data_IF_351309831403
#
_entry.id   IF_351309831403
#
_cell.length_a   1.000
_cell.length_b   1.000
_cell.length_c   1.000
_cell.angle_alpha   90.00
_cell.angle_beta   90.00
_cell.angle_gamma   90.00
#
_symmetry.space_group_name_H-M   'P 1'
#
loop_
_entity.id
_entity.type
_entity.pdbx_description
1 polymer ?
#
# COMPACT_ATOMS: atom_id res chain seq x y z
N UNK A 1 -19.42 2.42 -26.41
CA UNK A 1 -19.86 1.66 -27.09
C UNK A 1 -21.49 2.32 -27.53
N UNK A 2 -21.51 2.18 -28.76
CA UNK A 2 -22.76 2.59 -29.27
C UNK A 2 -24.17 2.50 -28.82
N UNK A 3 -25.19 2.97 -29.30
CA UNK A 3 -26.41 2.88 -28.73
C UNK A 3 -26.70 1.67 -29.61
N UNK A 4 -26.64 1.29 -30.42
CA UNK A 4 -26.84 -0.16 -30.77
C UNK A 4 -26.17 -1.18 -30.38
N UNK A 5 -25.32 -1.14 -30.16
CA UNK A 5 -24.20 -1.91 -29.56
C UNK A 5 -24.77 -2.43 -28.12
N UNK A 6 -25.57 -1.61 -27.13
CA UNK A 6 -26.00 -1.94 -25.99
C UNK A 6 -27.41 -2.79 -26.38
N UNK A 7 -27.92 -2.41 -27.05
CA UNK A 7 -29.39 -3.30 -27.87
C UNK A 7 -28.97 -4.56 -27.99
N UNK A 8 -28.26 -4.39 -28.81
CA UNK A 8 -27.33 -6.20 -29.67
C UNK A 8 -26.98 -6.67 -28.33
N UNK A 9 -26.33 -6.23 -27.17
CA UNK A 9 -25.88 -6.91 -26.06
C UNK A 9 -27.48 -7.45 -24.95
N UNK A 10 -28.72 -6.50 -24.98
CA UNK A 10 -29.47 -6.92 -24.71
C UNK A 10 -30.04 -7.87 -25.20
N UNK A 11 -30.43 -7.70 -26.52
CA UNK A 11 -30.91 -9.18 -27.37
C UNK A 11 -30.37 -9.93 -26.86
N UNK A 12 -29.00 -10.13 -26.95
CA UNK A 12 -28.19 -11.47 -26.88
C UNK A 12 -28.58 -12.26 -25.67
N UNK A 13 -29.42 -10.97 -24.51
CA UNK A 13 -28.79 -11.25 -22.97
C UNK A 13 -27.21 -11.42 -22.64
N UNK A 14 -26.09 -11.10 -23.48
CA UNK A 14 -25.34 -10.60 -22.73
C UNK A 14 -25.12 -9.46 -22.00
N UNK A 15 -24.49 -9.86 -20.97
CA UNK A 15 -24.49 -9.14 -19.46
C UNK A 15 -23.21 -8.46 -19.09
N UNK A 16 -21.73 -8.76 -20.20
CA UNK A 16 -20.74 -8.45 -20.54
C UNK A 16 -20.01 -7.01 -20.38
N UNK A 17 -19.94 -6.14 -19.83
CA UNK A 17 -19.91 -4.68 -19.26
C UNK A 17 -21.22 -4.14 -19.30
N UNK A 18 -22.30 -4.42 -18.50
CA UNK A 18 -23.41 -3.89 -18.37
C UNK A 18 -24.23 -4.58 -17.15
N UNK A 19 -24.64 -3.43 -16.43
CA UNK A 19 -25.50 -3.80 -15.50
C UNK A 19 -27.12 -3.25 -15.77
N UNK A 20 -27.79 -3.72 -15.31
CA UNK A 20 -29.39 -3.94 -15.54
C UNK A 20 -30.28 -3.51 -14.27
N UNK A 21 -30.92 -2.24 -14.18
CA UNK A 21 -31.37 -1.39 -12.96
C UNK A 21 -32.48 -1.72 -13.90
N UNK A 22 -34.07 -2.63 -12.80
CA UNK A 22 -35.34 -2.46 -12.78
C UNK A 22 -35.70 -3.29 -11.95
N UNK A 23 -37.35 -2.59 -10.59
CA UNK A 23 -37.64 -1.56 -11.37
C UNK A 23 -37.54 -0.02 -10.63
N UNK A 24 -36.48 0.20 -10.21
CA UNK A 24 -35.77 0.94 -9.26
C UNK A 24 -34.82 0.39 -7.90
N UNK A 25 -33.66 1.00 -8.31
CA UNK A 25 -32.44 0.85 -6.86
C UNK A 25 -32.08 2.06 -6.24
N UNK A 26 -31.69 1.64 -4.84
CA UNK A 26 -31.24 3.22 -3.82
C UNK A 26 -30.45 4.04 -4.89
N UNK A 27 -30.06 5.17 -5.00
CA UNK A 27 -29.60 6.01 -4.97
C UNK A 27 -27.84 5.73 -4.71
N UNK A 28 -28.36 5.65 -3.26
CA UNK A 28 -26.83 5.36 -2.92
C UNK A 28 -25.96 3.39 -3.36
N UNK A 29 -26.53 2.77 -3.91
CA UNK A 29 -26.57 1.35 -4.78
C UNK A 29 -25.97 1.88 -6.19
N UNK A 30 -26.25 2.91 -6.89
CA UNK A 30 -26.01 3.23 -7.99
C UNK A 30 -25.11 3.69 -7.89
N UNK A 31 -24.52 4.92 -6.65
CA UNK A 31 -23.33 5.61 -6.42
C UNK A 31 -22.11 4.01 -5.99
N UNK A 32 -22.43 4.05 -5.45
CA UNK A 32 -21.19 2.27 -5.02
C UNK A 32 -20.76 1.80 -6.42
N UNK A 33 -22.31 1.69 -7.42
CA UNK A 33 -21.57 0.66 -8.73
C UNK A 33 -20.85 1.79 -9.33
N UNK A 34 -21.17 2.73 -9.58
CA UNK A 34 -20.23 3.91 -10.23
C UNK A 34 -18.96 3.81 -10.35
N UNK A 35 -18.82 3.84 -8.79
CA UNK A 35 -17.31 3.77 -8.12
C UNK A 35 -16.96 2.72 -8.44
N UNK A 36 -17.13 1.41 -7.93
CA UNK A 36 -17.21 0.36 -8.64
C UNK A 36 -16.43 0.16 -9.77
N UNK A 37 -17.50 0.27 -10.58
CA UNK A 37 -17.40 0.16 -12.66
C UNK A 37 -15.95 1.21 -12.91
N UNK A 38 -15.62 2.34 -12.19
CA UNK A 38 -14.82 3.72 -12.94
C UNK A 38 -13.49 2.79 -11.83
N UNK A 39 -13.42 2.04 -10.86
CA UNK A 39 -12.25 1.54 -10.29
C UNK A 39 -12.07 0.08 -10.90
N UNK A 40 -12.49 -0.37 -11.65
CA UNK A 40 -12.23 -1.07 -12.43
C UNK A 40 -12.21 -1.59 -14.14
N UNK A 41 -13.09 -1.64 -15.06
CA UNK A 41 -12.79 -1.87 -16.29
C UNK A 41 -13.83 -1.10 -16.75
N UNK A 42 -14.42 -0.15 -16.00
CA UNK A 42 -15.93 0.63 -16.30
C UNK A 42 -16.68 0.09 -16.69
N UNK A 43 -17.83 0.35 -17.36
CA UNK A 43 -19.05 -0.02 -17.89
C UNK A 43 -20.17 0.53 -18.19
N UNK A 44 -21.46 0.16 -18.38
CA UNK A 44 -22.61 0.70 -18.73
C UNK A 44 -23.85 -0.13 -17.61
N UNK A 45 -24.38 0.99 -17.01
CA UNK A 45 -25.05 1.33 -16.63
C UNK A 45 -27.06 0.89 -17.15
N UNK A 46 -27.75 0.48 -17.14
CA UNK A 46 -28.84 0.61 -17.79
C UNK A 46 -30.14 0.72 -17.66
N UNK A 47 -31.08 1.23 -17.52
CA UNK A 47 -32.28 1.66 -16.58
C UNK A 47 -33.35 0.97 -17.43
N UNK A 48 -34.13 0.51 -16.65
CA UNK A 48 -35.26 0.07 -17.80
C UNK A 48 -35.08 -1.45 -18.12
N UNK A 49 -34.06 -1.74 -17.78
CA UNK A 49 -34.08 -3.15 -18.26
C UNK A 49 -34.41 -4.11 -17.02
N UNK A 50 -35.35 -5.59 -17.33
CA UNK A 50 -35.31 -6.61 -16.40
C UNK A 50 -34.25 -7.68 -16.54
N UNK A 51 -33.43 -7.96 -15.49
CA UNK A 51 -32.56 -9.28 -15.35
C UNK A 51 -33.38 -10.17 -14.52
N UNK A 52 -33.81 -11.68 -15.20
CA UNK A 52 -34.33 -12.28 -14.26
C UNK A 52 -33.49 -13.53 -14.34
N UNK A 53 -31.80 -13.23 -14.18
CA UNK A 53 -31.06 -14.07 -14.46
C UNK A 53 -30.38 -15.14 -15.41
N UNK A 54 -31.58 -14.89 -16.42
CA UNK A 54 -31.64 -15.69 -17.75
C UNK A 54 -31.93 -14.95 -19.07
N UNK A 55 -32.74 -13.87 -18.45
CA UNK A 55 -33.60 -13.45 -19.81
C UNK A 55 -33.13 -11.53 -19.28
N UNK A 56 -32.76 -10.78 -20.23
CA UNK A 56 -33.27 -9.21 -20.19
C UNK A 56 -34.23 -8.77 -21.10
N UNK A 57 -35.18 -8.24 -20.32
CA UNK A 57 -36.44 -7.96 -20.90
C UNK A 57 -36.43 -6.14 -20.77
N UNK A 58 -36.61 -5.69 -21.43
CA UNK A 58 -37.01 -4.29 -22.02
C UNK A 58 -38.30 -4.16 -21.42
N UNK A 59 -38.29 -3.26 -20.13
CA UNK A 59 -39.79 -2.90 -19.14
C UNK A 59 -40.00 -1.45 -19.31
N UNK A 60 -38.78 -0.31 -19.80
CA UNK A 60 -38.98 1.20 -20.08
C UNK A 60 -38.47 1.72 -18.82
N UNK A 61 -38.26 2.70 -18.93
CA UNK A 61 -37.52 3.86 -17.54
C UNK A 61 -38.82 4.33 -17.42
N UNK A 62 -39.76 4.66 -15.89
CA UNK A 62 -40.37 5.04 -15.36
C UNK A 62 -40.40 5.23 -13.98
N UNK A 63 -38.98 5.59 -13.75
CA UNK A 63 -38.61 5.88 -12.13
C UNK A 63 -37.45 6.91 -12.49
N UNK A 64 -37.05 8.04 -11.03
CA UNK A 64 -36.36 9.08 -11.52
C UNK A 64 -35.13 8.48 -10.67
N UNK A 65 -34.00 9.29 -11.31
CA UNK A 65 -32.41 8.77 -10.11
C UNK A 65 -32.23 10.22 -10.20
N UNK A 66 -31.55 10.59 -8.88
CA UNK A 66 -31.20 11.78 -8.54
C UNK A 66 -29.70 11.76 -8.75
N UNK A 67 -29.24 12.01 -10.16
CA UNK A 67 -27.67 11.93 -10.79
C UNK A 67 -27.02 13.36 -10.13
N UNK A 68 -27.67 14.10 -9.67
CA UNK A 68 -26.71 15.43 -9.32
C UNK A 68 -26.50 15.14 -7.57
N UNK A 69 -26.95 14.06 -7.12
CA UNK A 69 -27.06 13.76 -5.69
C UNK A 69 -26.26 12.79 -5.35
N UNK A 70 -25.71 12.02 -6.78
CA UNK A 70 -25.12 10.56 -7.03
C UNK A 70 -23.73 11.20 -7.39
N UNK A 71 -23.69 12.49 -7.90
CA UNK A 71 -22.53 12.92 -8.15
C UNK A 71 -22.05 13.96 -7.51
N UNK A 72 -22.56 14.44 -6.49
CA UNK A 72 -22.10 15.47 -5.40
C UNK A 72 -21.19 14.55 -4.52
N UNK A 73 -21.38 13.08 -4.68
CA UNK A 73 -21.13 12.08 -3.17
C UNK A 73 -19.79 11.21 -3.92
N UNK A 74 -19.21 11.73 -5.38
CA UNK A 74 -18.62 10.90 -5.91
C UNK A 74 -17.26 12.03 -6.16
N UNK A 75 -15.89 10.72 -6.43
CA UNK A 75 -14.95 12.05 -6.64
C UNK A 75 -15.07 13.33 -7.59
N UNK A 76 -14.12 14.15 -7.80
CA UNK A 76 -14.36 14.48 -9.05
C UNK A 76 -13.58 14.03 -10.31
N UNK A 77 -12.56 13.04 -9.89
CA UNK A 77 -12.00 11.96 -11.39
C UNK A 77 -12.63 11.30 -11.70
N UNK A 78 -14.17 11.11 -11.63
CA UNK A 78 -15.18 10.21 -12.16
C UNK A 78 -15.42 10.72 -14.05
N UNK A 79 -15.31 9.92 -14.65
CA UNK A 79 -15.76 10.21 -15.94
C UNK A 79 -17.20 9.41 -16.16
N UNK A 80 -18.47 10.47 -16.47
CA UNK A 80 -19.44 9.69 -16.67
C UNK A 80 -20.08 10.28 -18.20
N UNK A 81 -20.98 9.26 -18.72
CA UNK A 81 -21.63 10.13 -19.95
C UNK A 81 -23.03 9.48 -20.00
N UNK A 82 -23.97 10.37 -20.02
CA UNK A 82 -25.57 10.29 -20.02
C UNK A 82 -26.21 10.10 -21.44
N UNK A 83 -27.03 9.31 -21.67
CA UNK A 83 -27.54 8.92 -23.19
C UNK A 83 -28.90 8.40 -22.93
N UNK A 84 -29.64 8.85 -23.57
CA UNK A 84 -30.89 8.22 -23.58
C UNK A 84 -31.15 7.03 -24.90
N UNK A 85 -31.53 5.92 -24.52
CA UNK A 85 -31.02 4.92 -25.59
C UNK A 85 -32.66 4.47 -26.01
N UNK A 86 -33.03 4.98 -27.15
CA UNK A 86 -34.77 4.76 -27.75
C UNK A 86 -34.59 2.99 -28.28
N UNK A 87 -35.50 2.53 -27.90
CA UNK A 87 -35.63 0.82 -28.03
C UNK A 87 -37.32 1.07 -28.63
N UNK A 88 -37.52 -0.16 -29.50
CA UNK A 88 -39.01 -0.16 -30.11
C UNK A 88 -39.79 -0.42 -29.61
N UNK A 89 -39.99 -1.10 -27.88
CA UNK A 89 -41.22 -1.11 -26.84
C UNK A 89 -41.25 0.02 -25.80
N UNK A 90 -40.21 0.84 -25.87
CA UNK A 90 -39.84 1.90 -24.32
C UNK A 90 -38.70 2.43 -24.08
N UNK A 91 -38.26 3.56 -24.12
CA UNK A 91 -37.45 4.21 -23.54
C UNK A 91 -36.17 3.91 -22.61
N UNK A 92 -34.79 3.72 -22.92
CA UNK A 92 -33.68 3.46 -21.66
C UNK A 92 -33.21 4.51 -21.37
N UNK A 93 -32.30 4.50 -20.42
CA UNK A 93 -31.46 5.60 -19.83
C UNK A 93 -30.29 4.87 -19.66
N UNK A 94 -29.21 5.39 -19.98
CA UNK A 94 -27.76 4.91 -19.63
C UNK A 94 -27.05 5.83 -18.97
N UNK A 95 -25.99 5.17 -18.40
CA UNK A 95 -24.87 5.54 -18.06
C UNK A 95 -23.60 4.75 -18.31
N UNK A 96 -23.05 5.46 -18.77
CA UNK A 96 -21.36 5.02 -19.25
C UNK A 96 -20.31 5.34 -18.04
N UNK A 97 -19.90 4.43 -17.57
CA UNK A 97 -19.00 4.79 -16.59
C UNK A 97 -17.26 4.31 -17.31
N UNK A 98 -16.68 5.45 -17.67
CA UNK A 98 -15.64 5.43 -17.96
C UNK A 98 -14.43 4.70 -16.48
N UNK A 99 -13.37 3.91 -16.74
CA UNK A 99 -12.12 3.34 -15.82
C UNK A 99 -11.13 4.90 -15.70
N UNK A 100 -11.31 4.74 -14.27
CA UNK A 100 -10.26 5.43 -13.33
C UNK A 100 -9.03 4.96 -13.76
N UNK A 101 -8.21 5.89 -13.63
CA UNK A 101 -6.68 5.29 -12.87
C UNK A 101 -6.73 5.78 -11.69
N UNK A 102 -6.90 6.96 -11.02
CA UNK A 102 -7.01 7.34 -9.90
C UNK A 102 -8.36 6.24 -8.88
N UNK A 103 -8.36 6.23 -7.97
CA UNK A 103 -9.35 5.64 -7.35
C UNK A 103 -10.50 6.87 -6.91
N UNK A 104 -11.91 6.60 -7.62
CA UNK A 104 -12.87 7.10 -7.57
C UNK A 104 -14.12 6.47 -5.57
N UNK A 105 -13.94 7.79 -5.21
CA UNK A 105 -14.90 7.17 -4.13
C UNK A 105 -16.40 7.68 -4.05
N UNK A 106 -17.13 6.93 -3.57
CA UNK A 106 -18.82 7.15 -3.00
C UNK A 106 -18.46 7.30 -1.85
N UNK A 107 -19.10 8.67 -1.42
CA UNK A 107 -19.16 8.54 0.40
C UNK A 107 -17.88 8.30 1.16
N UNK A 108 -17.09 8.43 0.61
CA UNK A 108 -15.36 8.80 1.46
C UNK A 108 -15.03 7.27 1.24
N UNK A 109 -15.99 6.00 0.68
CA UNK A 109 -15.37 4.63 0.87
C UNK A 109 -15.46 4.27 -0.86
N UNK A 110 -14.04 4.09 -1.33
CA UNK A 110 -13.89 3.17 -2.71
C UNK A 110 -14.62 2.03 -2.97
N UNK A 111 -15.20 1.65 -3.71
CA UNK A 111 -16.14 0.28 -4.54
C UNK A 111 -15.40 -0.33 -5.41
N UNK A 112 -15.27 -1.68 -5.64
CA UNK A 112 -14.88 -2.73 -7.03
C UNK A 112 -15.87 -3.79 -7.14
N UNK A 113 -16.03 -3.91 -8.04
CA UNK A 113 -16.70 -5.22 -8.03
C UNK A 113 -15.42 -6.66 -7.70
N UNK A 114 -16.36 -7.67 -7.49
CA UNK A 114 -15.92 -9.15 -6.97
C UNK A 114 -15.74 -9.75 -8.39
N UNK A 115 -15.52 -11.29 -7.91
CA UNK A 115 -15.40 -11.94 -9.38
C UNK A 115 -16.92 -12.55 -9.52
N UNK A 116 -17.98 -12.31 -8.51
CA UNK A 116 -19.40 -12.39 -9.10
C UNK A 116 -19.92 -11.43 -9.74
N UNK A 117 -19.58 -10.20 -9.68
CA UNK A 117 -19.82 -9.00 -9.95
C UNK A 117 -21.16 -8.04 -8.73
N UNK A 118 -20.69 -8.29 -7.84
CA UNK A 118 -21.46 -7.86 -6.62
C UNK A 118 -20.30 -6.37 -6.67
N UNK A 119 -20.74 -5.71 -5.63
CA UNK A 119 -20.32 -4.18 -5.37
C UNK A 119 -19.59 -4.69 -4.40
N UNK A 120 -18.44 -4.17 -3.51
CA UNK A 120 -17.67 -4.55 -2.55
C UNK A 120 -16.79 -3.71 -2.31
N UNK A 121 -16.53 -3.42 -0.78
CA UNK A 121 -15.66 -2.11 -0.76
C UNK A 121 -13.90 -2.40 -1.16
N UNK A 122 -13.71 -1.25 -1.48
CA UNK A 122 -11.41 -1.54 -2.09
C UNK A 122 -11.19 -1.34 -0.69
N UNK A 123 -10.94 -2.62 -0.49
CA UNK A 123 -9.46 -2.55 0.83
C UNK A 123 -8.31 -1.58 0.34
N UNK A 124 -7.97 -0.42 0.94
CA UNK A 124 -7.13 0.28 0.60
C UNK A 124 -5.76 -0.06 1.52
N UNK A 125 -4.67 -0.67 0.58
CA UNK A 125 -3.69 -1.43 1.43
C UNK A 125 -2.44 -0.58 2.17
N UNK A 126 -2.41 -0.62 3.65
CA UNK A 126 -1.70 0.39 4.71
C UNK A 126 -0.31 -0.47 4.34
N UNK A 127 0.52 0.27 4.66
CA UNK A 127 2.13 0.01 3.83
C UNK A 127 3.12 0.50 5.14
N UNK A 128 3.29 0.24 5.67
CA UNK A 128 4.73 0.95 6.64
C UNK A 128 5.97 1.06 5.96
N UNK A 129 6.23 2.37 5.96
CA UNK A 129 7.79 2.38 5.55
C UNK A 129 8.87 2.48 6.44
N UNK A 130 9.58 1.88 6.90
CA UNK A 130 11.01 1.25 7.62
C UNK A 130 12.11 2.21 6.72
N UNK A 131 12.78 3.13 7.75
CA UNK A 131 14.12 3.30 7.09
C UNK A 131 14.73 4.02 7.99
N UNK A 132 16.17 4.33 7.79
CA UNK A 132 17.25 5.64 8.53
C UNK A 132 16.97 6.84 8.23
N UNK A 133 17.03 7.73 8.90
CA UNK A 133 16.97 8.58 9.28
C UNK A 133 17.81 9.53 7.98
N UNK A 134 18.98 8.64 7.56
CA UNK A 134 20.26 8.90 7.23
C UNK A 134 19.61 8.90 5.74
N UNK A 135 18.59 8.14 5.38
CA UNK A 135 18.17 8.02 3.67
C UNK A 135 16.70 8.57 3.84
N UNK A 136 16.35 9.67 4.43
CA UNK A 136 15.11 10.54 4.35
C UNK A 136 14.94 10.64 2.87
N UNK A 137 15.78 10.98 2.07
CA UNK A 137 15.82 11.37 0.30
C UNK A 137 15.21 9.95 -0.59
N UNK A 138 15.91 8.70 -0.07
CA UNK A 138 15.18 7.88 -0.64
C UNK A 138 14.02 7.44 -0.25
N UNK A 139 13.38 7.30 1.18
CA UNK A 139 12.19 7.14 1.18
C UNK A 139 11.35 8.40 0.91
N UNK A 140 11.59 9.46 1.17
CA UNK A 140 10.64 10.56 0.30
C UNK A 140 10.59 9.76 -1.26
N UNK A 141 11.69 9.76 -1.94
CA UNK A 141 11.52 8.89 -3.47
C UNK A 141 10.25 7.58 -3.37
N UNK A 142 10.90 6.95 -2.71
CA UNK A 142 9.94 5.71 -2.34
C UNK A 142 8.09 6.08 -1.96
N UNK A 143 7.91 6.96 -1.44
CA UNK A 143 6.67 7.44 -1.02
C UNK A 143 5.79 7.70 -2.00
N UNK A 144 6.78 8.88 -2.58
CA UNK A 144 6.11 9.77 -4.10
C UNK A 144 6.18 8.65 -4.90
N UNK A 145 6.46 7.76 -5.10
CA UNK A 145 6.86 6.85 -6.30
C UNK A 145 5.49 5.70 -6.22
N UNK A 146 5.14 5.09 -4.51
CA UNK A 146 4.48 4.13 -4.14
C UNK A 146 3.20 4.89 -3.95
N UNK A 147 2.72 6.57 -3.90
CA UNK A 147 1.31 7.53 -4.24
C UNK A 147 1.30 6.94 -5.99
N UNK A 148 2.36 7.50 -6.27
CA UNK A 148 2.11 7.73 -7.80
C UNK A 148 1.67 6.58 -8.62
N UNK A 149 1.88 5.68 -8.56
CA UNK A 149 1.83 4.25 -9.41
C UNK A 149 0.45 4.08 -8.21
N UNK A 150 0.23 3.49 -7.25
CA UNK A 150 -0.79 3.12 -6.33
C UNK A 150 -2.03 3.68 -6.59
N UNK A 151 -1.87 4.97 -7.57
CA UNK A 151 -3.45 5.54 -7.69
C UNK A 151 -4.31 5.60 -6.60
N UNK A 152 -3.81 5.54 -5.30
CA UNK A 152 -4.50 6.03 -4.68
C UNK A 152 -5.05 4.73 -3.67
N UNK A 153 -4.54 3.68 -3.97
CA UNK A 153 -4.94 2.39 -3.63
C UNK A 153 -3.94 1.57 -2.29
N UNK A 154 -2.42 2.73 -2.02
CA UNK A 154 -2.19 2.50 -0.76
C UNK A 154 -1.99 3.47 -0.11
N UNK A 155 -2.07 3.33 0.92
CA UNK A 155 -1.76 4.30 2.49
C UNK A 155 -0.40 4.23 2.75
N UNK A 156 0.22 5.05 2.74
CA UNK A 156 1.31 4.72 3.05
C UNK A 156 1.57 5.61 4.69
N UNK A 157 2.63 5.06 5.48
CA UNK A 157 2.91 5.79 7.26
C UNK A 157 4.50 5.03 7.15
N UNK A 158 5.13 6.57 7.42
CA UNK A 158 6.40 6.80 7.67
C UNK A 158 6.82 6.67 8.90
N UNK A 159 8.21 5.65 8.89
CA UNK A 159 8.82 5.68 10.11
C UNK A 159 9.78 7.27 10.54
N UNK A 160 9.20 8.32 10.83
CA UNK A 160 9.50 9.80 11.10
C UNK A 160 9.93 9.49 12.60
N UNK A 161 9.89 8.46 13.28
CA UNK A 161 10.86 8.60 15.00
C UNK A 161 11.72 8.87 15.36
N UNK A 162 12.37 9.86 15.78
CA UNK A 162 13.23 10.69 15.90
C UNK A 162 14.02 9.88 17.61
N UNK A 163 15.13 9.56 17.53
CA UNK A 163 16.12 8.97 18.45
C UNK A 163 15.35 9.42 20.10
N UNK A 164 14.85 10.78 20.14
CA UNK A 164 14.11 11.09 21.21
C UNK A 164 12.63 10.28 21.59
N UNK A 165 12.45 10.10 20.33
CA UNK A 165 10.83 9.21 20.41
C UNK A 165 10.90 7.80 20.53
N UNK A 166 12.11 6.85 20.72
CA UNK A 166 12.25 5.97 20.23
C UNK A 166 11.85 4.98 21.72
N UNK A 167 11.55 4.97 22.22
CA UNK A 167 11.20 4.93 23.77
C UNK A 167 9.69 3.55 23.69
N UNK A 168 9.04 4.02 22.86
CA UNK A 168 7.79 3.33 22.92
C UNK A 168 7.60 2.16 21.19
N UNK A 169 8.44 1.53 21.67
CA UNK A 169 8.20 -0.21 21.17
C UNK A 169 6.71 -0.63 20.60
N UNK A 170 5.96 -0.02 21.48
CA UNK A 170 4.37 -0.99 21.91
C UNK A 170 3.61 -0.03 20.79
N UNK A 171 4.22 1.32 20.99
CA UNK A 171 3.48 2.52 19.69
C UNK A 171 3.91 1.61 18.19
N UNK A 172 5.17 1.24 17.85
CA UNK A 172 5.77 0.79 16.98
C UNK A 172 4.55 -0.50 15.93
N UNK A 173 4.89 -1.80 17.45
CA UNK A 173 4.08 -3.09 17.62
C UNK A 173 3.29 -2.88 16.61
N UNK A 174 2.21 -1.75 17.27
CA UNK A 174 0.86 -1.30 17.22
C UNK A 174 0.50 -0.86 15.97
N UNK A 175 1.74 -0.08 15.50
CA UNK A 175 1.54 0.79 14.23
C UNK A 175 1.99 -0.49 13.22
N UNK A 176 2.87 -1.27 13.11
CA UNK A 176 3.41 -2.46 12.66
C UNK A 176 2.07 -3.08 12.28
N UNK A 177 1.25 -3.23 13.05
CA UNK A 177 0.13 -4.59 12.95
C UNK A 177 -0.83 -3.83 12.37
N UNK A 178 -1.30 -2.95 12.51
CA UNK A 178 -2.15 -2.44 11.59
C UNK A 178 -1.92 -2.01 10.13
N UNK A 179 -0.86 -2.40 9.68
CA UNK A 179 -0.23 -2.30 8.10
C UNK A 179 -0.65 -3.52 7.59
N UNK A 180 -1.18 -3.65 6.43
CA UNK A 180 -0.74 -5.30 5.50
C UNK A 180 0.24 -5.43 5.42
N UNK A 181 1.30 -4.42 4.88
CA UNK A 181 3.04 -4.25 4.63
C UNK A 181 4.06 -3.76 5.27
N UNK A 182 4.37 -4.37 5.47
CA UNK A 182 6.02 -3.05 5.87
C UNK A 182 7.15 -3.38 4.56
N UNK A 183 7.18 -2.18 4.49
CA UNK A 183 8.34 -1.82 3.33
C UNK A 183 9.67 -1.34 3.95
N UNK A 184 10.76 -2.25 4.59
CA UNK A 184 12.01 -1.55 4.76
C UNK A 184 13.48 -1.35 4.00
N UNK A 185 13.48 0.15 3.89
CA UNK A 185 15.05 0.50 3.36
C UNK A 185 16.20 -0.30 4.14
N UNK A 186 16.94 -0.83 2.97
CA UNK A 186 18.38 -1.31 4.24
C UNK A 186 19.38 -0.37 3.63
N UNK A 187 20.09 -0.13 4.36
CA UNK A 187 20.91 0.89 4.04
C UNK A 187 22.73 0.23 5.24
N UNK A 188 23.60 0.79 4.65
CA UNK A 188 24.76 0.56 5.77
C UNK A 188 24.32 1.15 6.99
N UNK A 189 23.78 2.45 7.13
CA UNK A 189 23.15 3.08 8.07
C UNK A 189 21.92 3.06 9.08
N UNK A 190 20.56 1.83 8.17
CA UNK A 190 19.91 1.12 8.63
C UNK A 190 20.46 -0.04 10.02
N UNK A 191 21.37 -0.76 9.13
CA UNK A 191 22.26 -1.96 9.77
C UNK A 191 22.87 -1.41 11.72
N UNK A 192 23.58 -0.38 11.27
CA UNK A 192 24.01 0.51 12.10
C UNK A 192 23.32 1.31 13.45
N UNK A 193 21.89 1.55 12.75
CA UNK A 193 21.25 2.09 13.63
C UNK A 193 20.06 1.04 14.51
N UNK A 194 20.55 1.71 15.93
CA UNK A 194 20.12 0.83 17.09
C UNK A 194 18.56 1.14 17.03
N UNK A 195 18.05 1.93 16.40
CA UNK A 195 16.44 1.83 16.64
C UNK A 195 15.96 0.89 15.32
N UNK A 196 16.57 1.34 14.42
CA UNK A 196 15.91 0.49 13.57
C UNK A 196 16.08 -0.84 13.28
N UNK A 197 17.60 -1.27 14.15
CA UNK A 197 17.45 -2.89 14.21
C UNK A 197 17.12 -3.31 15.59
N UNK A 198 16.38 -2.51 16.60
CA UNK A 198 15.62 -2.70 17.39
C UNK A 198 14.56 -3.21 17.31
N UNK A 199 13.62 -2.23 16.34
CA UNK A 199 12.25 -2.38 16.21
C UNK A 199 11.81 -3.69 15.37
N UNK A 200 13.23 -3.99 13.88
CA UNK A 200 12.65 -5.05 13.09
C UNK A 200 13.42 -6.33 13.95
N UNK A 201 14.05 -6.08 15.36
CA UNK A 201 14.35 -7.57 15.56
C UNK A 201 13.26 -7.80 16.69
N UNK A 202 12.30 -6.48 17.26
CA UNK A 202 11.38 -7.26 18.05
C UNK A 202 9.93 -7.66 17.23
N UNK A 203 10.24 -7.21 16.02
CA UNK A 203 8.97 -7.43 14.88
C UNK A 203 9.05 -9.19 14.20
N UNK A 204 10.43 -9.44 14.53
CA UNK A 204 10.76 -11.04 13.51
C UNK A 204 10.76 -11.70 14.70
N UNK A 205 10.13 -11.26 16.04
CA UNK A 205 10.06 -12.78 17.23
C UNK A 205 8.57 -13.04 17.01
N UNK A 206 7.36 -12.65 15.85
CA UNK A 206 6.05 -13.11 15.38
C UNK A 206 6.50 -13.44 13.92
N UNK A 207 6.65 -14.42 13.85
CA UNK A 207 6.96 -15.34 12.38
C UNK A 207 5.11 -14.79 11.15
N UNK A 208 4.52 -14.07 11.35
CA UNK A 208 3.98 -14.23 11.07
C UNK A 208 3.73 -12.46 10.19
N UNK A 209 4.86 -12.11 10.90
CA UNK A 209 5.10 -10.77 9.91
C UNK A 209 6.18 -11.25 8.81
N UNK A 210 7.07 -12.12 8.72
CA UNK A 210 7.82 -12.23 7.67
C UNK A 210 7.20 -12.43 6.17
N UNK A 211 6.38 -12.63 6.10
CA UNK A 211 5.33 -12.69 4.75
C UNK A 211 4.83 -11.37 4.41
N UNK A 212 4.77 -10.01 5.65
CA UNK A 212 4.33 -9.18 5.47
C UNK A 212 5.74 -8.38 4.86
N UNK A 213 7.00 -8.55 5.26
CA UNK A 213 8.17 -7.87 4.99
C UNK A 213 8.53 -8.13 3.53
N UNK A 214 8.61 -6.34 3.05
CA UNK A 214 9.76 -6.38 1.83
C UNK A 214 10.62 -5.31 1.93
N UNK A 215 11.27 -5.63 1.46
CA UNK A 215 12.74 -4.81 1.63
C UNK A 215 13.54 -4.54 0.50
N UNK A 216 13.85 -3.12 0.30
CA UNK A 216 14.56 -2.32 -0.41
C UNK A 216 16.47 -2.40 -0.11
N UNK A 217 17.15 -3.21 -0.61
CA UNK A 217 18.15 -3.33 -0.09
C UNK A 217 18.98 -1.70 -1.11
N UNK A 218 19.82 -0.83 -0.65
CA UNK A 218 20.65 -0.10 -1.51
C UNK A 218 21.87 -0.59 -1.59
N UNK A 219 22.64 0.17 -2.96
CA UNK A 219 23.80 -0.63 -3.43
C UNK A 219 24.35 1.27 -3.48
N UNK A 220 25.89 0.95 -3.91
CA UNK A 220 26.28 2.28 -3.68
C UNK A 220 25.92 2.89 -5.51
N UNK A 221 25.01 2.76 -5.74
CA UNK A 221 24.74 3.39 -7.24
C UNK A 221 23.50 4.11 -7.04
N UNK A 222 23.20 4.00 -5.51
CA UNK A 222 21.76 4.56 -5.03
C UNK A 222 22.79 6.25 -4.33
N UNK A 223 24.00 6.06 -4.46
CA UNK A 223 24.77 7.19 -3.39
C UNK A 223 24.27 8.51 -4.76
N UNK A 224 23.50 8.29 -5.75
CA UNK A 224 23.86 9.35 -6.63
C UNK A 224 22.28 10.28 -6.05
N UNK A 225 21.79 9.53 -5.54
CA UNK A 225 19.77 9.80 -5.05
C UNK A 225 20.35 11.22 -3.70
N UNK A 226 21.17 11.29 -3.25
CA UNK A 226 21.63 12.02 -1.98
C UNK A 226 21.87 12.94 -2.20
N UNK A 227 21.52 14.36 -1.72
CA UNK A 227 22.40 15.78 -1.47
C UNK A 227 23.63 15.74 -1.35
N UNK A 228 24.45 16.52 -2.17
CA UNK A 228 26.04 16.54 -1.86
C UNK A 228 26.51 16.33 -0.56
N UNK A 229 25.87 17.64 0.41
CA UNK A 229 26.13 17.94 1.61
C UNK A 229 25.61 17.29 2.55
N UNK A 230 24.81 16.22 2.39
CA UNK A 230 24.05 15.11 3.34
C UNK A 230 24.31 13.72 2.95
N UNK A 231 25.57 13.20 1.82
CA UNK A 231 26.02 12.17 1.80
C UNK A 231 26.45 11.29 2.34
N UNK A 232 25.52 9.71 3.04
CA UNK A 232 26.88 9.28 4.14
C UNK A 232 27.95 9.03 4.09
N UNK A 233 29.13 7.94 4.31
CA UNK A 233 30.02 8.15 4.12
C UNK A 233 29.79 6.58 3.54
N UNK A 234 28.68 5.97 3.48
CA UNK A 234 28.70 4.79 2.74
C UNK A 234 27.30 4.54 2.86
N UNK A 235 26.65 4.25 1.57
CA UNK A 235 24.90 3.76 1.61
C UNK A 235 24.93 2.54 1.20
N UNK A 236 25.29 1.69 0.77
CA UNK A 236 25.42 0.43 0.39
C UNK A 236 25.31 -0.75 2.06
N UNK A 237 24.58 -0.92 1.86
CA UNK A 237 23.57 -2.66 2.75
C UNK A 237 24.63 -3.91 2.29
N UNK A 238 25.34 -3.65 2.74
CA UNK A 238 26.16 -5.12 1.81
C UNK A 238 26.46 -6.45 2.99
N UNK A 239 24.92 -6.84 2.62
CA UNK A 239 24.06 -8.51 3.17
C UNK A 239 24.54 -9.43 2.56
N UNK A 240 24.93 -9.54 1.34
CA UNK A 240 25.17 -10.77 -0.08
C UNK A 240 26.66 -11.16 0.44
N UNK A 241 27.45 -10.34 0.98
CA UNK A 241 28.87 -10.70 0.42
C UNK A 241 29.52 -11.14 2.22
N UNK A 242 30.71 -11.44 2.10
CA UNK A 242 31.50 -11.96 3.42
C UNK A 242 31.56 -10.49 4.72
N UNK A 243 31.20 -9.15 3.54
CA UNK A 243 31.33 -7.88 4.51
C UNK A 243 30.09 -7.88 5.05
N UNK A 244 29.01 -8.56 5.18
CA UNK A 244 27.93 -8.80 6.18
C UNK A 244 27.93 -9.04 7.84
N UNK A 245 29.26 -9.96 7.15
CA UNK A 245 29.98 -9.92 8.95
C UNK A 245 30.41 -9.31 9.99
N UNK A 246 30.84 -8.07 9.26
CA UNK A 246 31.22 -6.57 9.56
C UNK A 246 29.80 -6.18 10.56
N UNK A 247 28.75 -5.92 10.34
CA UNK A 247 27.54 -5.82 10.97
C UNK A 247 27.42 -6.89 12.30
N UNK A 248 27.87 -8.20 12.50
CA UNK A 248 27.69 -8.81 13.60
C UNK A 248 28.94 -8.55 14.38
N UNK A 249 30.52 -7.84 13.95
CA UNK A 249 31.14 -7.40 14.52
C UNK A 249 30.78 -6.03 15.20
N UNK A 250 30.45 -5.15 13.98
CA UNK A 250 30.08 -3.92 14.68
C UNK A 250 28.83 -3.92 16.03
N UNK A 251 27.88 -4.75 15.99
CA UNK A 251 27.62 -5.02 17.19
C UNK A 251 27.81 -5.46 18.25
N UNK A 252 28.00 -6.49 17.91
CA UNK A 252 29.44 -6.87 19.33
C UNK A 252 30.18 -5.96 19.89
N UNK A 253 30.71 -5.02 18.90
CA UNK A 253 31.64 -3.91 19.83
C UNK A 253 30.94 -3.41 20.47
N UNK A 254 29.33 -2.67 19.65
CA UNK A 254 28.54 -1.87 20.59
C UNK A 254 27.72 -2.56 22.06
N UNK A 255 27.68 -3.58 21.46
CA UNK A 255 27.70 -4.69 22.79
C UNK A 255 28.65 -4.41 24.19
N UNK A 256 29.84 -4.61 23.81
CA UNK A 256 30.84 -4.74 24.60
C UNK A 256 31.31 -3.52 24.83
N UNK A 257 30.84 -1.85 24.61
CA UNK A 257 30.82 -0.82 25.11
C UNK A 257 30.27 -0.47 26.00
N UNK A 258 28.97 -1.33 26.20
CA UNK A 258 27.84 -0.75 27.18
C UNK A 258 27.67 -1.67 27.96
N UNK A 259 28.41 -2.96 28.01
CA UNK A 259 28.66 -4.12 29.17
C UNK A 259 30.01 -3.18 29.96
N UNK A 260 30.58 -2.31 28.95
CA UNK A 260 31.92 -1.97 30.01
C UNK A 260 31.35 -0.84 31.10
N UNK A 261 30.55 0.14 30.05
CA UNK A 261 29.55 1.34 31.11
C UNK A 261 29.02 0.93 32.17
N UNK A 262 28.56 -0.06 31.83
CA UNK A 262 27.59 -0.84 33.21
C UNK A 262 28.53 -1.44 34.15
N UNK A 263 29.74 -1.91 33.72
CA UNK A 263 30.60 -2.02 34.87
C UNK A 263 31.07 -1.30 35.62
N UNK A 264 31.47 0.00 35.08
CA UNK A 264 31.99 1.42 35.45
C UNK A 264 31.29 2.14 36.20
N UNK A 265 29.85 2.20 36.34
CA UNK A 265 29.04 3.10 36.56
C UNK A 265 28.80 2.42 38.12
N UNK A 266 28.76 2.64 39.31
CA UNK A 266 28.48 1.98 40.60
C UNK A 266 27.00 2.67 41.03
N UNK A 267 27.16 4.03 40.27
CA UNK A 267 25.47 4.72 40.85
C UNK A 267 24.52 3.76 40.31
N UNK A 268 23.50 2.88 41.22
CA UNK A 268 22.24 2.42 40.94
C UNK A 268 21.09 3.41 40.42
N UNK A 269 21.09 5.06 40.58
CA UNK A 269 20.15 5.58 40.09
C UNK A 269 20.84 6.24 38.52
N UNK A 270 21.91 6.47 38.47
CA UNK A 270 23.00 6.46 37.35
C UNK A 270 22.85 5.60 35.79
N UNK A 271 22.44 4.37 36.52
CA UNK A 271 22.47 2.88 35.72
C UNK A 271 20.89 2.89 34.97
N UNK A 272 19.73 3.73 35.46
CA UNK A 272 18.57 3.47 34.85
C UNK A 272 18.28 3.62 33.30
N UNK A 273 18.74 4.90 32.89
CA UNK A 273 18.85 5.33 31.83
C UNK A 273 19.63 3.91 30.30
N UNK A 274 20.72 3.44 31.53
CA UNK A 274 21.62 2.14 30.67
C UNK A 274 20.84 0.82 30.34
N UNK A 275 20.24 0.66 31.13
CA UNK A 275 19.08 -0.47 31.03
C UNK A 275 18.46 -0.79 30.00
N UNK A 276 17.52 0.31 29.89
CA UNK A 276 16.99 0.49 28.60
C UNK A 276 18.13 0.30 27.03
N UNK A 277 19.55 0.87 27.00
CA UNK A 277 20.14 0.57 26.16
C UNK A 277 20.93 -1.12 25.89
N UNK A 278 21.09 -0.92 26.95
CA UNK A 278 21.46 -3.03 27.53
C UNK A 278 20.51 -3.73 26.66
N UNK A 279 19.32 -3.68 26.80
CA UNK A 279 18.07 -4.60 26.50
C UNK A 279 18.37 -3.99 24.99
N UNK A 280 18.13 -3.25 24.33
CA UNK A 280 17.77 -2.97 23.17
C UNK A 280 18.89 -3.43 22.24
N UNK A 281 20.74 -3.47 22.77
CA UNK A 281 21.61 -3.70 22.28
C UNK A 281 21.71 -5.05 22.40
N UNK A 282 21.77 -5.50 23.40
CA UNK A 282 21.41 -7.30 23.59
C UNK A 282 20.31 -7.80 22.40
N UNK A 283 19.51 -7.15 22.34
CA UNK A 283 18.35 -7.73 21.83
C UNK A 283 18.75 -7.73 19.82
N UNK A 284 19.34 -6.47 19.76
CA UNK A 284 19.51 -6.68 18.20
C UNK A 284 21.40 -7.87 18.35
N UNK A 285 21.85 -8.19 18.69
CA UNK A 285 23.41 -8.91 18.83
C UNK A 285 22.95 -9.95 18.91
N UNK A 286 21.48 -10.59 19.57
CA UNK A 286 21.30 -11.61 19.75
C UNK A 286 20.04 -12.18 18.31
N UNK A 287 20.47 -11.00 17.51
CA UNK A 287 19.05 -11.55 15.96
C UNK A 287 19.93 -11.19 15.14
N UNK A 288 20.97 -10.40 15.09
CA UNK A 288 21.67 -9.87 14.36
C UNK A 288 22.02 -10.74 12.91
N UNK A 289 22.36 -11.90 13.45
CA UNK A 289 22.87 -12.74 12.74
C UNK A 289 21.32 -13.54 11.73
N UNK A 290 20.32 -13.92 12.26
CA UNK A 290 19.27 -13.93 11.71
C UNK A 290 18.71 -12.77 10.72
N UNK A 291 18.35 -11.76 11.14
CA UNK A 291 18.37 -10.70 10.58
C UNK A 291 18.82 -10.25 9.50
N UNK A 292 20.68 -10.66 9.06
CA UNK A 292 21.19 -10.43 7.97
C UNK A 292 20.68 -11.70 7.20
N UNK A 293 20.45 -12.95 7.73
CA UNK A 293 19.91 -13.87 6.63
C UNK A 293 18.52 -13.77 6.30
N UNK A 294 17.74 -13.11 7.12
CA UNK A 294 16.17 -12.62 6.72
C UNK A 294 16.21 -11.67 5.71
N UNK A 295 17.25 -10.42 5.71
CA UNK A 295 17.28 -9.48 4.44
C UNK A 295 18.28 -10.10 3.48
N UNK A 296 18.88 -10.97 3.37
CA UNK A 296 19.38 -11.94 2.11
C UNK A 296 18.24 -12.47 1.49
N UNK A 297 17.53 -13.32 2.47
CA UNK A 297 16.35 -14.41 2.01
C UNK A 297 14.97 -13.85 1.21
N UNK A 298 14.60 -12.55 1.91
CA UNK A 298 13.17 -11.46 2.06
C UNK A 298 13.10 -11.14 0.16
N UNK A 299 12.35 -10.80 0.00
CA UNK A 299 12.00 -10.52 -1.45
C UNK A 299 12.40 -8.90 -1.55
N UNK A 300 14.14 -9.24 -1.50
CA UNK A 300 14.94 -8.42 -1.50
C UNK A 300 15.51 -7.41 -2.78
N UNK A 301 14.75 -6.71 -3.49
CA UNK A 301 15.05 -6.12 -4.26
C UNK A 301 15.68 -4.87 -4.20
N UNK A 302 17.40 -4.54 -5.71
CA UNK A 302 18.02 -3.75 -5.22
C UNK A 302 17.12 -2.04 -5.67
N UNK A 303 17.37 -1.62 -5.23
CA UNK A 303 16.58 0.04 -5.15
C UNK A 303 16.74 0.63 -6.66
N UNK A 304 18.02 0.25 -7.19
CA UNK A 304 18.16 1.08 -8.55
C UNK A 304 17.30 0.32 -9.60
N UNK A 305 17.14 -1.26 -9.60
CA UNK A 305 16.00 -2.25 -10.18
C UNK A 305 15.16 -2.04 -9.61
N UNK A 306 14.31 -1.54 -8.37
CA UNK A 306 13.21 -1.36 -8.45
C UNK A 306 12.87 0.18 -9.30
N UNK A 307 14.21 0.97 -9.36
CA UNK A 307 13.45 2.44 -9.62
C UNK A 307 13.25 2.52 -10.86
N UNK A 308 14.59 1.59 -11.95
CA UNK A 308 14.28 1.10 -13.07
C UNK A 308 13.19 0.60 -13.97
N UNK A 309 12.64 0.01 -12.83
CA UNK A 309 10.90 -0.96 -13.44
C UNK A 309 9.93 -0.44 -12.91
N UNK A 310 9.81 1.19 -12.81
CA UNK A 310 8.80 2.16 -12.18
C UNK A 310 8.19 1.20 -10.87
N UNK A 311 8.76 0.24 -9.92
CA UNK A 311 8.25 0.02 -8.91
C UNK A 311 7.11 -1.05 -8.99
N UNK A 312 7.35 -1.56 -10.50
CA UNK A 312 5.82 -2.57 -10.95
C UNK A 312 5.98 -3.41 -9.85
N UNK A 313 7.65 -4.31 -9.81
CA UNK A 313 7.50 -5.37 -9.05
C UNK A 313 7.18 -5.38 -7.67
N UNK A 314 7.36 -4.17 -7.38
CA UNK A 314 7.23 -3.91 -6.03
C UNK A 314 5.17 -3.86 -5.61
N UNK A 315 4.48 -2.87 -6.66
CA UNK A 315 3.27 -2.83 -6.79
C UNK A 315 2.66 -4.11 -6.98
N UNK A 316 2.86 -4.64 -8.07
CA UNK A 316 2.41 -6.32 -7.85
C UNK A 316 2.09 -6.74 -6.97
N UNK A 317 3.07 -6.76 -5.55
CA UNK A 317 2.83 -7.82 -4.31
C UNK A 317 2.34 -6.68 -3.74
N UNK A 318 2.10 -5.32 -3.19
CA UNK A 318 1.46 -4.63 -2.82
C UNK A 318 -0.13 -4.38 -2.97
N UNK A 319 -0.29 -4.80 -4.13
CA UNK A 319 -1.87 -4.57 -5.06
C UNK A 319 -2.50 -5.47 -5.47
N UNK A 320 -1.72 -7.36 -4.60
CA UNK A 320 -2.63 -8.49 -4.64
C UNK A 320 -3.30 -8.77 -3.78
#
# INVERSE_FOLDING_TARGET
MTPNEVLKLIANNNRENIYCIYPVTPDETIGKLISALSNCSGGLIVFGVQDDGKKLRVKGYKFNVDIDSIKAKLSDNVNLTFFDLPHETAALKCINVEKCENVVVFSDAPYILDHNRNVAELHIKKVFLSYSHNDTCIADLVDERLNFFGKGRLAITRDKRTLEYKSDIEKFMQTVSSHDFMVSIISDSYLKSQGCMYEVSELMRNRAFNDKLLTIILSEADENFYPKDKKPKQVKADVYSLNRFEYLKYWETEKGKVNKLNTEISDLALKQGLVDEIKQINTISTNISELIEIFKKSLAKDFTEINQNEFSDLLSILLS
#
